data_IF_990329699207
#
_entry.id   IF_990329699207
#
_cell.length_a   1.000
_cell.length_b   1.000
_cell.length_c   1.000
_cell.angle_alpha   90.00
_cell.angle_beta   90.00
_cell.angle_gamma   90.00
#
_symmetry.space_group_name_H-M   'P 1'
#
loop_
_entity.id
_entity.type
_entity.pdbx_description
1 polymer ?
#
# COMPACT_ATOMS: atom_id res chain seq x y z
N UNK A 1 19.19 11.43 -26.48
CA UNK A 1 18.90 11.02 -25.44
C UNK A 1 18.68 9.34 -25.96
N UNK A 2 20.15 9.04 -24.84
CA UNK A 2 20.36 7.08 -25.05
C UNK A 2 19.02 6.43 -24.76
N UNK A 3 18.88 5.64 -25.46
CA UNK A 3 17.49 4.44 -25.51
C UNK A 3 17.63 3.93 -24.29
N UNK A 4 18.69 3.77 -23.15
CA UNK A 4 18.94 3.10 -22.29
C UNK A 4 18.06 3.94 -21.12
N UNK A 5 18.48 5.37 -20.96
CA UNK A 5 18.21 6.17 -19.99
C UNK A 5 16.29 6.35 -19.99
N UNK A 6 15.64 6.64 -21.21
CA UNK A 6 14.10 6.53 -20.97
C UNK A 6 13.67 5.44 -20.17
N UNK A 7 14.41 4.17 -20.46
CA UNK A 7 13.47 2.63 -20.11
C UNK A 7 13.90 2.91 -18.32
N UNK A 8 15.09 3.28 -17.79
CA UNK A 8 15.30 3.72 -16.63
C UNK A 8 14.24 4.60 -16.20
N UNK A 9 13.80 5.55 -16.57
CA UNK A 9 13.16 6.46 -16.23
C UNK A 9 11.71 6.03 -15.90
N UNK A 10 11.06 5.09 -16.95
CA UNK A 10 9.81 4.58 -17.22
C UNK A 10 9.82 3.82 -16.25
N UNK A 11 10.97 2.66 -15.76
CA UNK A 11 10.93 1.48 -14.66
C UNK A 11 10.99 2.20 -13.14
N UNK A 12 11.78 3.54 -12.73
CA UNK A 12 11.48 4.17 -11.95
C UNK A 12 10.06 4.71 -11.88
N UNK A 13 9.32 5.40 -12.85
CA UNK A 13 8.25 6.10 -12.62
C UNK A 13 6.92 4.55 -12.37
N UNK A 14 6.97 3.69 -12.90
CA UNK A 14 6.54 2.47 -12.70
C UNK A 14 6.24 1.80 -11.08
N UNK A 15 7.95 1.70 -10.45
CA UNK A 15 8.40 1.15 -9.81
C UNK A 15 7.37 2.87 -8.21
N UNK A 16 7.65 3.74 -8.27
CA UNK A 16 7.04 4.68 -7.61
C UNK A 16 5.49 4.82 -7.42
N UNK A 17 4.77 4.10 -8.62
CA UNK A 17 3.56 4.52 -8.88
C UNK A 17 3.30 3.30 -8.04
N UNK A 18 3.72 1.63 -8.15
CA UNK A 18 3.14 0.61 -7.58
C UNK A 18 3.62 0.66 -5.59
N UNK A 19 4.27 1.48 -5.79
CA UNK A 19 4.69 1.44 -3.95
C UNK A 19 4.27 2.54 -3.25
N UNK A 20 3.62 3.50 -4.15
CA UNK A 20 2.27 4.48 -3.73
C UNK A 20 0.99 4.39 -3.67
N UNK A 21 0.50 2.64 -4.19
CA UNK A 21 -0.75 2.48 -4.11
C UNK A 21 -0.43 1.37 -2.94
N UNK A 22 0.32 0.49 -3.07
CA UNK A 22 0.66 -0.38 -2.00
C UNK A 22 0.93 0.29 -0.45
N UNK A 23 1.68 1.15 -0.45
CA UNK A 23 1.56 1.83 1.10
C UNK A 23 0.25 2.56 1.40
N UNK A 24 -0.21 3.01 0.18
CA UNK A 24 -1.74 3.49 0.50
C UNK A 24 -2.91 2.12 1.36
N UNK A 25 -2.32 1.33 0.39
CA UNK A 25 -3.41 0.31 1.43
C UNK A 25 -2.92 -0.37 2.09
N UNK A 26 -1.47 -0.20 3.03
CA UNK A 26 -0.90 -1.18 4.08
C UNK A 26 -1.03 0.04 5.15
N UNK A 27 -1.19 1.10 4.70
CA UNK A 27 -1.78 2.34 5.70
C UNK A 27 -3.35 2.48 5.85
N UNK A 28 -4.14 1.82 4.84
CA UNK A 28 -5.41 1.63 5.55
C UNK A 28 -6.12 0.02 6.19
N UNK A 29 -4.71 -1.09 5.61
CA UNK A 29 -4.82 -2.32 6.37
C UNK A 29 -4.46 -1.84 8.00
N UNK A 30 -3.80 -1.00 8.24
CA UNK A 30 -3.29 -0.93 9.70
C UNK A 30 -3.92 0.00 10.31
N UNK A 31 -4.67 1.01 9.60
CA UNK A 31 -5.48 2.25 9.84
C UNK A 31 -6.66 1.91 11.22
N UNK A 32 -6.42 0.72 12.57
CA UNK A 32 -7.22 0.41 13.40
C UNK A 32 -7.99 1.18 14.14
N UNK A 33 -7.29 2.46 14.19
CA UNK A 33 -8.58 3.79 14.46
C UNK A 33 -9.63 4.13 14.39
N UNK A 34 -9.42 3.81 12.60
CA UNK A 34 -10.64 4.06 11.54
C UNK A 34 -12.02 3.07 12.07
N UNK A 35 -11.67 1.80 12.35
CA UNK A 35 -12.65 0.60 12.76
C UNK A 35 -12.53 1.48 14.30
N UNK A 36 -12.19 1.81 15.22
CA UNK A 36 -12.60 2.25 16.15
C UNK A 36 -13.88 3.44 16.39
N UNK A 37 -13.64 3.98 15.22
CA UNK A 37 -14.13 5.40 14.73
C UNK A 37 -15.91 4.83 14.33
N UNK A 38 -15.49 3.83 13.37
CA UNK A 38 -16.95 3.26 12.79
C UNK A 38 -17.66 2.64 13.56
N UNK A 39 -17.18 1.65 14.59
CA UNK A 39 -17.86 0.74 15.49
C UNK A 39 -18.61 2.24 16.28
N UNK A 40 -18.72 3.10 16.39
CA UNK A 40 -19.62 4.61 17.23
C UNK A 40 -20.70 4.99 16.14
N UNK A 41 -19.99 5.03 15.04
CA UNK A 41 -20.65 5.65 14.12
C UNK A 41 -21.54 5.00 13.20
N UNK A 42 -21.65 3.75 13.03
CA UNK A 42 -22.80 2.37 12.66
C UNK A 42 -23.32 2.16 13.48
N UNK A 43 -23.05 2.10 15.23
CA UNK A 43 -23.80 1.76 15.96
C UNK A 43 -23.60 -0.14 15.52
N UNK A 44 -22.73 -0.03 15.56
CA UNK A 44 -22.32 -1.66 15.42
C UNK A 44 -22.52 -2.34 16.06
N UNK A 45 -22.56 -2.03 17.82
CA UNK A 45 -22.84 -2.86 19.08
C UNK A 45 -24.71 -3.06 19.02
N UNK A 46 -25.19 -2.49 18.01
CA UNK A 46 -26.71 -2.54 17.98
C UNK A 46 -27.20 -4.04 17.44
N UNK A 47 -26.08 -4.55 16.41
CA UNK A 47 -26.17 -5.87 15.43
C UNK A 47 -25.33 -6.66 16.45
N UNK A 48 -24.75 -6.21 17.18
CA UNK A 48 -24.01 -7.46 17.47
C UNK A 48 -23.73 -8.20 19.14
N UNK A 49 -24.05 -8.98 19.68
CA UNK A 49 -24.43 -8.72 21.47
C UNK A 49 -23.22 -9.09 22.25
N UNK A 50 -22.09 -8.50 21.90
CA UNK A 50 -21.26 -8.23 22.58
C UNK A 50 -20.83 -6.89 23.22
N UNK A 51 -19.52 -6.89 24.06
CA UNK A 51 -18.95 -5.56 24.59
C UNK A 51 -18.41 -4.75 23.46
N UNK A 52 -17.72 -4.00 23.10
CA UNK A 52 -16.96 -2.67 22.21
C UNK A 52 -15.62 -3.59 22.64
N UNK A 53 -15.42 -3.94 24.03
CA UNK A 53 -13.67 -4.31 23.91
C UNK A 53 -14.04 -6.12 23.39
N UNK A 54 -15.00 -6.47 23.59
CA UNK A 54 -14.81 -8.21 22.85
C UNK A 54 -14.86 -8.19 21.11
N UNK A 55 -15.69 -7.27 20.90
CA UNK A 55 -15.55 -6.60 19.39
C UNK A 55 -14.29 -6.58 19.01
N UNK A 56 -13.04 -5.60 19.33
CA UNK A 56 -11.75 -5.11 19.38
C UNK A 56 -11.15 -6.48 19.70
N UNK A 57 -10.97 -6.99 20.62
CA UNK A 57 -10.43 -8.32 21.16
C UNK A 57 -10.24 -9.47 19.49
N UNK A 58 -11.75 -9.76 18.88
CA UNK A 58 -11.86 -10.29 17.71
C UNK A 58 -11.53 -10.13 16.26
N UNK A 59 -11.96 -8.30 16.53
CA UNK A 59 -11.46 -7.77 15.26
C UNK A 59 -9.48 -7.71 15.40
N UNK A 60 -8.74 -7.31 16.26
CA UNK A 60 -7.20 -7.53 16.58
C UNK A 60 -6.95 -8.92 16.50
N UNK A 61 -7.46 -10.58 16.87
CA UNK A 61 -7.52 -11.53 16.64
C UNK A 61 -7.16 -11.77 14.48
N UNK A 62 -7.97 -11.42 14.19
CA UNK A 62 -8.35 -11.13 12.89
C UNK A 62 -7.05 -10.41 12.08
N UNK A 63 -7.31 -9.43 12.65
CA UNK A 63 -5.86 -8.35 11.82
C UNK A 63 -4.71 -8.98 12.04
N UNK A 64 -4.27 -9.84 13.47
CA UNK A 64 -2.85 -10.40 13.74
C UNK A 64 -2.91 -11.80 12.76
N UNK A 65 -4.08 -12.32 12.61
CA UNK A 65 -3.75 -13.48 11.51
C UNK A 65 -4.06 -12.90 9.91
N UNK A 66 -4.16 -11.94 9.08
CA UNK A 66 -4.01 -11.35 8.22
C UNK A 66 -2.60 -10.48 8.14
N UNK A 67 -2.33 -10.21 9.00
CA UNK A 67 -0.76 -9.48 8.70
C UNK A 67 0.24 -10.27 8.95
N UNK A 68 0.10 -11.51 10.11
CA UNK A 68 1.65 -11.91 10.20
C UNK A 68 1.46 -13.69 9.18
N UNK A 69 2.34 -13.58 9.17
CA UNK A 69 2.57 -15.03 8.14
C UNK A 69 2.68 -16.01 9.00
N UNK A 70 3.26 -16.29 10.13
CA UNK A 70 3.30 -17.29 11.20
C UNK A 70 1.99 -17.44 11.92
N UNK A 71 1.10 -16.66 11.47
CA UNK A 71 -0.28 -17.39 12.61
C UNK A 71 -1.05 -18.13 11.20
N UNK A 72 -0.98 -19.44 11.52
CA UNK A 72 -1.90 -20.37 10.40
C UNK A 72 -3.06 -20.22 10.27
N UNK A 73 -3.35 -20.37 11.70
CA UNK A 73 -5.38 -20.34 11.83
C UNK A 73 -6.13 -19.43 12.40
N UNK A 74 -7.10 -19.05 12.13
CA UNK A 74 -7.94 -17.89 12.55
C UNK A 74 -8.86 -18.46 13.56
N UNK A 75 -8.80 -18.12 14.81
CA UNK A 75 -9.98 -18.50 15.41
C UNK A 75 -10.70 -17.35 15.94
N UNK A 76 -11.93 -17.28 16.13
CA UNK A 76 -12.49 -15.97 16.10
C UNK A 76 -13.89 -16.98 17.60
N UNK A 77 -13.64 -16.45 18.66
CA UNK A 77 -14.33 -17.41 19.09
C UNK A 77 -16.17 -16.54 19.17
N UNK A 78 -16.24 -15.33 19.38
CA UNK A 78 -17.23 -14.97 19.14
C UNK A 78 -17.92 -14.83 17.79
N UNK A 79 -17.42 -15.48 16.70
CA UNK A 79 -17.69 -15.18 15.24
C UNK A 79 -17.83 -16.69 14.45
N UNK A 80 -18.82 -17.32 14.97
CA UNK A 80 -18.46 -19.07 14.29
C UNK A 80 -18.89 -18.56 12.56
N UNK A 81 -17.62 -18.93 11.84
CA UNK A 81 -17.51 -18.84 10.73
C UNK A 81 -17.91 -20.49 9.59
N UNK A 82 -18.63 -20.55 8.53
CA UNK A 82 -18.63 -21.76 7.90
C UNK A 82 -17.08 -21.80 6.95
N UNK A 83 -16.60 -23.31 6.50
CA UNK A 83 -15.80 -23.64 5.87
C UNK A 83 -15.42 -22.72 4.38
N UNK A 84 -16.48 -22.79 3.71
CA UNK A 84 -16.34 -21.52 3.05
C UNK A 84 -15.71 -19.85 3.25
N UNK A 85 -16.35 -20.02 4.30
CA UNK A 85 -15.95 -17.96 4.73
C UNK A 85 -13.94 -18.50 5.63
N UNK A 86 -13.82 -19.63 6.23
CA UNK A 86 -12.52 -19.71 6.42
C UNK A 86 -11.68 -19.36 4.51
N UNK A 87 -11.56 -19.96 4.28
CA UNK A 87 -11.08 -20.17 2.94
C UNK A 87 -11.13 -18.93 2.66
N UNK A 88 -12.45 -18.43 2.33
CA UNK A 88 -12.28 -16.98 2.02
C UNK A 88 -11.16 -15.69 3.07
N UNK A 89 -11.36 -15.89 4.28
CA UNK A 89 -10.26 -15.25 4.65
C UNK A 89 -8.57 -15.88 4.47
N UNK A 90 -8.00 -16.93 4.42
CA UNK A 90 -6.85 -17.42 3.31
C UNK A 90 -6.60 -16.40 2.28
N UNK A 91 -7.83 -16.45 1.77
CA UNK A 91 -7.23 -15.93 0.24
C UNK A 91 -7.27 -14.44 0.66
N UNK A 92 -7.91 -13.76 1.35
CA UNK A 92 -7.58 -12.20 1.38
C UNK A 92 -6.00 -12.38 2.12
N UNK A 93 -5.80 -13.21 3.63
CA UNK A 93 -4.26 -13.26 3.90
C UNK A 93 -3.42 -12.88 2.66
N UNK A 94 -3.95 -14.04 1.56
CA UNK A 94 -2.52 -13.86 0.77
C UNK A 94 -2.50 -12.54 -0.20
N UNK A 95 -3.21 -11.86 -0.13
CA UNK A 95 -3.78 -10.70 -1.16
C UNK A 95 -3.00 -9.31 0.21
N UNK A 96 -2.62 -9.49 1.23
CA UNK A 96 -2.31 -8.43 2.51
C UNK A 96 -0.42 -9.28 2.02
N UNK A 97 -0.48 -10.74 1.96
CA UNK A 97 1.03 -10.46 1.67
C UNK A 97 1.72 -10.25 0.75
N UNK A 98 0.93 -10.31 -0.40
CA UNK A 98 1.36 -9.69 -1.86
C UNK A 98 1.00 -8.06 -1.68
N UNK A 99 0.23 -7.26 -1.34
CA UNK A 99 0.83 -6.05 -1.04
C UNK A 99 2.37 -5.72 -0.47
N UNK A 100 2.15 -6.46 0.47
CA UNK A 100 3.37 -6.22 1.39
C UNK A 100 4.53 -6.32 0.22
N UNK A 101 4.66 -7.61 0.18
CA UNK A 101 5.68 -8.19 -1.11
C UNK A 101 6.00 -7.37 -1.97
N UNK A 102 5.10 -6.31 -3.02
CA UNK A 102 5.06 -5.45 -3.78
C UNK A 102 5.49 -4.09 -3.49
N UNK A 103 5.27 -3.86 -1.67
CA UNK A 103 5.84 -2.67 -1.26
C UNK A 103 7.06 -2.70 -1.04
N UNK A 104 7.65 -3.87 -0.49
CA UNK A 104 9.24 -4.06 -0.20
C UNK A 104 9.92 -4.16 -1.28
N UNK A 105 9.67 -4.78 -2.38
CA UNK A 105 10.38 -4.67 -3.62
C UNK A 105 10.38 -3.97 -4.43
N UNK A 106 9.22 -2.81 -4.50
CA UNK A 106 9.36 -1.32 -5.07
C UNK A 106 9.45 -0.46 -4.49
N UNK A 107 9.52 -0.24 -2.81
CA UNK A 107 10.15 1.09 -1.87
C UNK A 107 11.31 0.92 -2.25
N UNK A 108 12.35 -0.03 -2.34
CA UNK A 108 13.82 0.29 -2.49
C UNK A 108 14.14 1.42 -3.80
N UNK A 109 13.95 0.76 -4.93
CA UNK A 109 14.59 1.28 -6.12
C UNK A 109 13.39 2.77 -6.48
N UNK A 110 12.27 3.30 -5.51
CA UNK A 110 11.55 4.15 -5.65
C UNK A 110 12.18 5.05 -5.09
N UNK A 111 12.97 4.95 -3.82
CA UNK A 111 13.61 5.93 -3.21
C UNK A 111 14.70 6.51 -3.66
N UNK A 112 15.43 5.22 -4.05
CA UNK A 112 16.87 5.39 -5.11
C UNK A 112 16.24 6.22 -6.54
N UNK A 113 15.44 6.12 -7.06
CA UNK A 113 14.27 6.65 -8.02
C UNK A 113 14.68 8.65 -7.66
N UNK A 114 13.73 8.50 -6.75
CA UNK A 114 13.59 9.73 -5.84
C UNK A 114 14.72 10.48 -5.99
N UNK A 115 15.91 10.31 -4.90
CA UNK A 115 16.75 10.65 -4.69
C UNK A 115 17.61 11.20 -5.62
N UNK A 116 17.73 10.54 -6.97
CA UNK A 116 18.16 10.66 -8.85
C UNK A 116 17.59 11.98 -9.10
N UNK A 117 15.87 11.75 -9.28
CA UNK A 117 15.09 13.00 -9.60
C UNK A 117 15.82 14.21 -8.50
N UNK A 118 15.93 14.43 -7.49
CA UNK A 118 16.38 15.82 -6.87
C UNK A 118 17.75 15.82 -7.26
N UNK A 119 18.69 14.62 -7.34
CA UNK A 119 20.11 15.74 -7.63
C UNK A 119 20.15 15.76 -9.12
N UNK A 120 18.95 15.28 -9.74
CA UNK A 120 19.56 15.87 -11.25
C UNK A 120 18.51 17.39 -11.77
N UNK A 121 17.61 17.50 -10.75
CA UNK A 121 17.13 18.89 -10.54
C UNK A 121 17.86 20.16 -9.98
N UNK A 122 18.41 19.62 -8.72
CA UNK A 122 19.37 20.54 -8.09
C UNK A 122 20.40 20.68 -8.68
N UNK A 123 20.87 19.62 -9.87
CA UNK A 123 22.25 20.57 -10.56
C UNK A 123 21.92 21.11 -12.28
N UNK A 124 20.56 21.62 -11.94
CA UNK A 124 20.02 23.14 -13.43
C UNK A 124 20.34 22.15 -14.45
N UNK A 125 20.82 20.77 -14.61
CA UNK A 125 20.91 19.68 -15.63
C UNK A 125 19.27 20.30 -16.31
N UNK A 126 18.26 20.10 -15.70
CA UNK A 126 16.80 19.78 -16.54
C UNK A 126 16.61 21.25 -16.73
N UNK A 127 17.20 22.30 -16.72
CA UNK A 127 16.46 23.73 -17.81
C UNK A 127 17.28 23.34 -18.92
N UNK A 128 18.74 22.80 -19.24
CA UNK A 128 19.38 22.35 -20.20
C UNK A 128 18.37 21.53 -21.31
N UNK A 129 17.67 20.78 -20.44
CA UNK A 129 17.12 19.42 -21.09
C UNK A 129 15.50 19.88 -21.76
N UNK A 130 14.87 21.35 -21.05
CA UNK A 130 13.79 21.89 -21.53
C UNK A 130 13.70 22.87 -22.31
N UNK A 131 15.21 23.51 -22.75
CA UNK A 131 15.93 24.76 -23.34
C UNK A 131 16.07 23.93 -24.81
N UNK A 132 16.26 22.81 -25.22
CA UNK A 132 16.83 22.14 -26.13
C UNK A 132 15.74 21.65 -27.45
N UNK A 133 14.44 21.83 -27.21
CA UNK A 133 13.58 21.61 -27.93
C UNK A 133 13.18 22.87 -28.82
N UNK A 134 12.43 23.86 -28.59
CA UNK A 134 11.10 24.94 -28.36
C UNK A 134 11.99 26.13 -29.26
N UNK A 135 13.15 26.68 -28.28
CA UNK A 135 13.46 27.95 -28.36
C UNK A 135 14.70 28.24 -30.03
N UNK A 136 14.57 27.10 -30.73
CA UNK A 136 15.10 27.41 -32.00
C UNK A 136 13.66 27.37 -33.22
N UNK A 137 12.47 27.39 -32.63
CA UNK A 137 11.52 27.49 -33.37
C UNK A 137 10.84 28.62 -33.12
N UNK A 138 11.25 29.82 -31.85
CA UNK A 138 10.16 30.95 -32.03
C UNK A 138 11.41 32.19 -32.48
N UNK A 139 12.56 31.96 -33.02
CA UNK A 139 13.37 33.02 -33.89
C UNK A 139 13.49 32.95 -35.34
N UNK A 140 12.84 31.95 -35.73
CA UNK A 140 12.78 31.74 -37.66
C UNK A 140 11.34 32.03 -37.72
#
# INVERSE_FOLDING_TARGET
MKKSQVWFERLGICCLFLTFISLAIALSINARFIYVIDIDYLNILDFVHLSKERLLENYDQLMAFLNRPWITELNLPDFPMSSNGRAHFYDVKKLFMLDYGVLLVTLVPSVMFVHHLKKVYASGVWFGRLNGGWLHLLFY
#
